data_IF_383828693853
#
_entry.id   IF_383828693853
#
_cell.length_a   1.000
_cell.length_b   1.000
_cell.length_c   1.000
_cell.angle_alpha   90.00
_cell.angle_beta   90.00
_cell.angle_gamma   90.00
#
_symmetry.space_group_name_H-M   'P 1'
#
loop_
_entity.id
_entity.type
_entity.pdbx_description
1 polymer ?
#
# COMPACT_ATOMS: atom_id res chain seq x y z
N UNK A 1 6.15 -11.04 12.54
CA UNK A 1 5.21 -11.55 12.06
C UNK A 1 3.88 -10.75 12.40
N UNK A 2 3.23 -10.39 13.57
CA UNK A 2 2.17 -9.56 13.74
C UNK A 2 1.80 -8.66 12.67
N UNK A 3 2.90 -7.66 12.50
CA UNK A 3 3.05 -6.77 11.67
C UNK A 3 2.60 -7.47 10.15
N UNK A 4 3.24 -7.78 10.11
CA UNK A 4 3.09 -8.61 8.45
C UNK A 4 1.49 -9.20 8.05
N UNK A 5 1.29 -9.93 9.38
CA UNK A 5 0.19 -10.41 9.70
C UNK A 5 -1.19 -9.14 9.50
N UNK A 6 -1.15 -8.32 10.52
CA UNK A 6 -2.24 -7.27 10.51
C UNK A 6 -2.36 -6.19 9.05
N UNK A 7 -1.35 -5.75 8.86
CA UNK A 7 -1.05 -5.20 7.30
C UNK A 7 -1.48 -6.02 6.22
N UNK A 8 -1.23 -7.38 6.32
CA UNK A 8 -1.51 -8.24 4.75
C UNK A 8 -3.06 -8.05 4.58
N UNK A 9 -3.84 -8.87 5.60
CA UNK A 9 -5.32 -8.76 5.70
C UNK A 9 -6.14 -7.88 5.61
N UNK A 10 -5.85 -6.33 5.75
CA UNK A 10 -5.64 -5.28 5.89
C UNK A 10 -5.94 -4.73 4.40
N UNK A 11 -4.60 -4.71 3.85
CA UNK A 11 -4.79 -4.32 2.25
C UNK A 11 -5.33 -5.35 1.36
N UNK A 12 -5.52 -6.44 2.03
CA UNK A 12 -6.60 -7.73 1.21
C UNK A 12 -8.17 -7.08 1.53
N UNK A 13 -8.05 -6.67 2.80
CA UNK A 13 -9.64 -5.86 2.45
C UNK A 13 -9.99 -4.61 2.15
N UNK A 14 -8.49 -3.51 2.31
CA UNK A 14 -8.80 -2.56 1.61
C UNK A 14 -9.40 -2.81 0.00
N UNK A 15 -8.50 -4.06 -0.61
CA UNK A 15 -8.59 -3.80 -1.91
C UNK A 15 -10.18 -4.72 -2.42
N UNK A 16 -10.47 -5.59 -1.66
CA UNK A 16 -11.91 -5.72 -1.81
C UNK A 16 -13.13 -4.99 -1.08
N UNK A 17 -12.85 -3.80 -0.78
CA UNK A 17 -13.83 -3.23 -0.26
C UNK A 17 -13.62 -1.74 -1.15
N UNK A 18 -12.47 -1.06 -0.78
CA UNK A 18 -12.44 0.60 -1.37
C UNK A 18 -12.34 0.46 -2.79
N UNK A 19 -11.35 -0.47 -3.50
CA UNK A 19 -10.95 -0.23 -4.54
C UNK A 19 -12.62 -0.09 -5.42
N UNK A 20 -13.47 -0.77 -5.51
CA UNK A 20 -14.59 -1.76 -6.30
C UNK A 20 -14.98 0.23 -5.92
N UNK A 21 -15.59 0.53 -4.89
CA UNK A 21 -15.69 1.40 -4.42
C UNK A 21 -15.82 3.01 -5.06
N UNK A 22 -13.94 2.74 -5.58
CA UNK A 22 -13.44 4.44 -5.67
C UNK A 22 -13.39 4.32 -7.66
N UNK A 23 -13.23 2.97 -8.00
CA UNK A 23 -13.38 2.22 -9.53
C UNK A 23 -14.81 2.12 -10.34
N UNK A 24 -15.76 2.27 -9.30
CA UNK A 24 -17.06 1.73 -9.66
C UNK A 24 -16.75 0.33 -10.43
N UNK A 25 -15.80 -0.67 -9.81
CA UNK A 25 -15.68 -1.69 -10.28
C UNK A 25 -16.75 -2.89 -9.06
N UNK A 26 -17.06 -3.91 -10.39
CA UNK A 26 -17.74 -5.05 -9.54
C UNK A 26 -16.24 -5.93 -9.43
N UNK A 27 -16.84 -6.34 -7.77
CA UNK A 27 -16.29 -7.25 -8.01
C UNK A 27 -16.18 -8.91 -8.46
N UNK A 28 -15.24 -9.05 -9.01
CA UNK A 28 -14.82 -10.44 -9.67
C UNK A 28 -14.71 -11.33 -9.10
N UNK A 29 -14.75 -12.47 -9.51
CA UNK A 29 -14.55 -13.99 -8.87
C UNK A 29 -14.00 -14.00 -6.98
N UNK A 30 -14.85 -13.88 -6.49
CA UNK A 30 -15.22 -14.28 -5.25
C UNK A 30 -14.30 -15.56 -4.69
N UNK A 31 -14.06 -16.80 -5.08
CA UNK A 31 -13.22 -17.87 -5.23
C UNK A 31 -11.05 -17.28 -5.12
N UNK A 32 -11.11 -16.48 -5.53
CA UNK A 32 -9.90 -15.69 -5.51
C UNK A 32 -9.63 -14.76 -4.49
N UNK A 33 -10.42 -14.20 -4.21
CA UNK A 33 -10.48 -13.26 -2.80
C UNK A 33 -10.08 -14.50 -1.79
N UNK A 34 -11.49 -15.33 -1.56
CA UNK A 34 -11.53 -16.09 -0.39
C UNK A 34 -10.11 -16.97 0.20
N UNK A 35 -9.12 -17.60 -1.69
CA UNK A 35 -8.34 -18.49 -1.33
C UNK A 35 -7.24 -17.32 -1.19
N UNK A 36 -7.19 -16.24 -1.73
CA UNK A 36 -6.13 -15.10 -1.31
C UNK A 36 -6.00 -15.12 0.46
N UNK A 37 -7.44 -14.46 1.07
CA UNK A 37 -7.25 -14.56 2.20
C UNK A 37 -7.06 -15.99 3.27
N UNK A 38 -7.46 -16.92 2.94
CA UNK A 38 -6.87 -18.23 3.04
C UNK A 38 -5.86 -18.47 3.31
N UNK A 39 -5.03 -18.31 2.03
CA UNK A 39 -3.41 -18.76 2.49
C UNK A 39 -2.73 -17.43 2.72
N UNK A 40 -3.51 -16.09 2.82
CA UNK A 40 -2.57 -15.93 3.66
C UNK A 40 -2.27 -15.78 5.25
N UNK A 41 -3.53 -15.89 5.91
CA UNK A 41 -3.86 -16.97 7.56
C UNK A 41 -3.02 -18.10 7.24
N UNK A 42 -2.96 -19.12 6.14
CA UNK A 42 -2.22 -20.44 6.29
C UNK A 42 -0.65 -20.34 6.32
N UNK A 43 -0.11 -19.36 5.59
CA UNK A 43 0.87 -18.68 5.48
C UNK A 43 1.69 -18.06 6.81
N UNK A 44 0.97 -17.22 7.14
CA UNK A 44 1.09 -16.98 8.60
C UNK A 44 1.28 -18.11 10.01
N UNK A 45 0.16 -19.06 9.85
CA UNK A 45 0.23 -20.08 10.71
C UNK A 45 1.25 -21.15 10.20
N UNK A 46 1.64 -21.04 9.37
CA UNK A 46 3.08 -21.79 9.33
C UNK A 46 3.97 -21.20 9.31
N UNK A 47 4.05 -19.85 8.94
CA UNK A 47 5.63 -19.34 9.23
C UNK A 47 5.97 -19.36 10.61
N UNK A 48 5.02 -18.39 11.73
CA UNK A 48 5.59 -18.49 13.42
C UNK A 48 6.39 -19.31 13.31
N UNK A 49 5.28 -20.36 13.40
CA UNK A 49 5.80 -21.96 14.03
C UNK A 49 7.52 -22.44 12.96
N UNK A 50 7.89 -22.47 12.04
CA UNK A 50 8.51 -22.65 11.18
C UNK A 50 9.72 -21.71 11.24
N UNK A 51 9.23 -20.67 11.70
CA UNK A 51 10.64 -19.60 12.12
C UNK A 51 11.18 -20.06 13.48
N UNK A 52 9.84 -19.71 14.82
CA UNK A 52 10.38 -20.03 16.01
C UNK A 52 10.60 -21.56 16.13
N UNK A 53 10.88 -22.37 15.59
CA UNK A 53 11.19 -23.86 15.92
C UNK A 53 12.49 -24.52 14.67
N UNK A 54 12.90 -23.50 14.30
CA UNK A 54 13.44 -23.52 12.55
C UNK A 54 13.45 -24.97 11.48
N UNK A 55 12.42 -24.64 11.74
CA UNK A 55 11.19 -26.01 10.91
C UNK A 55 11.67 -25.98 9.65
N UNK A 56 11.89 -26.85 9.00
CA UNK A 56 12.40 -26.60 7.28
C UNK A 56 10.73 -26.73 6.20
N UNK A 57 10.20 -27.98 6.19
CA UNK A 57 9.25 -27.83 6.00
C UNK A 57 7.82 -27.31 6.23
N UNK A 58 7.71 -26.24 7.19
CA UNK A 58 6.73 -25.66 8.11
C UNK A 58 6.91 -23.95 7.07
N UNK A 59 8.81 -23.80 7.13
CA UNK A 59 9.26 -23.09 6.34
C UNK A 59 8.58 -22.46 4.93
N UNK A 60 9.11 -23.49 4.15
CA UNK A 60 8.72 -23.78 2.69
C UNK A 60 7.04 -23.82 2.76
N UNK A 61 6.19 -24.48 3.66
CA UNK A 61 5.27 -24.45 3.66
C UNK A 61 3.97 -22.96 3.46
N UNK A 62 4.65 -22.13 4.50
CA UNK A 62 4.20 -20.82 5.00
C UNK A 62 4.61 -19.90 3.93
N UNK A 63 6.12 -20.00 3.45
CA UNK A 63 6.38 -19.40 2.27
C UNK A 63 5.75 -19.65 1.20
N UNK A 64 5.31 -20.55 0.71
CA UNK A 64 4.59 -21.24 -1.01
C UNK A 64 2.96 -20.67 -0.78
N UNK A 65 2.47 -20.64 0.69
CA UNK A 65 1.11 -20.48 0.98
C UNK A 65 1.40 -18.61 0.97
N UNK A 66 2.14 -17.91 1.57
CA UNK A 66 2.29 -16.47 0.98
C UNK A 66 2.35 -16.13 0.23
N UNK A 67 3.24 -16.88 -1.10
CA UNK A 67 3.39 -16.49 -2.52
C UNK A 67 1.80 -16.97 -2.82
N UNK A 68 1.28 -18.16 -3.27
CA UNK A 68 -0.23 -18.16 -3.24
C UNK A 68 -1.15 -17.22 -3.00
N UNK A 69 -0.94 -16.88 -1.75
CA UNK A 69 -1.95 -15.45 -1.24
C UNK A 69 -1.79 -13.99 -2.03
N UNK A 70 -0.28 -14.22 -2.36
CA UNK A 70 0.13 -12.56 -3.42
C UNK A 70 -0.50 -12.99 -4.49
N UNK A 71 -0.62 -14.20 -5.57
CA UNK A 71 -1.03 -14.52 -6.55
C UNK A 71 -2.59 -14.60 -6.35
N UNK A 72 -3.28 -14.96 -5.59
CA UNK A 72 -4.63 -15.07 -5.66
C UNK A 72 -5.40 -13.89 -5.51
N UNK A 73 -4.71 -12.75 -4.65
CA UNK A 73 -5.07 -11.27 -4.58
C UNK A 73 -4.59 -10.54 -5.21
N UNK A 74 -3.70 -10.87 -6.06
CA UNK A 74 -3.41 -9.71 -7.35
C UNK A 74 -4.37 -10.19 -8.56
N UNK A 75 -4.50 -11.25 -8.61
CA UNK A 75 -5.63 -11.74 -9.84
C UNK A 75 -6.81 -11.63 -9.43
N UNK A 76 -7.40 -11.13 -8.29
CA UNK A 76 -9.06 -11.03 -7.44
C UNK A 76 -8.57 -9.11 -8.15
N UNK A 77 -7.66 -8.63 -7.64
CA UNK A 77 -7.34 -7.15 -8.25
C UNK A 77 -7.47 -6.91 -9.28
N UNK A 78 -6.59 -7.53 -10.36
CA UNK A 78 -6.84 -7.09 -11.58
C UNK A 78 -8.21 -7.34 -12.15
N UNK A 79 -8.76 -8.41 -11.63
CA UNK A 79 -10.20 -8.79 -11.69
C UNK A 79 -11.10 -7.68 -12.15
N UNK A 80 -10.84 -6.79 -10.30
CA UNK A 80 -11.76 -5.64 -10.61
C UNK A 80 -11.42 -4.09 -10.94
N UNK A 81 -10.05 -3.88 -11.21
CA UNK A 81 -9.60 -3.12 -11.75
C UNK A 81 -10.16 -3.18 -13.47
N UNK A 82 -10.18 -4.29 -14.01
CA UNK A 82 -10.96 -4.44 -15.46
C UNK A 82 -12.47 -4.43 -15.56
N UNK A 83 -12.86 -4.70 -14.62
CA UNK A 83 -14.19 -4.35 -14.62
C UNK A 83 -14.52 -2.66 -14.33
N UNK A 84 -13.36 -2.24 -14.39
CA UNK A 84 -13.55 -0.36 -13.73
C UNK A 84 -14.22 0.50 -15.27
N UNK A 85 -15.24 1.37 -14.56
CA UNK A 85 -15.46 2.03 -15.42
C UNK A 85 -14.82 3.46 -15.62
N UNK A 86 -14.01 4.04 -14.99
CA UNK A 86 -13.27 5.17 -14.33
C UNK A 86 -11.76 5.06 -15.43
N UNK A 87 -11.47 5.01 -17.18
CA UNK A 87 -10.43 5.47 -17.72
C UNK A 87 -9.47 5.75 -17.24
N UNK A 88 -9.36 7.22 -16.01
CA UNK A 88 -8.11 7.15 -15.39
C UNK A 88 -7.47 6.97 -14.39
N UNK A 89 -6.82 6.48 -13.83
CA UNK A 89 -6.29 5.75 -12.48
C UNK A 89 -6.07 6.89 -11.75
N UNK A 90 -6.63 7.47 -10.62
CA UNK A 90 -6.59 8.41 -9.71
C UNK A 90 -4.65 8.59 -9.10
N UNK A 91 -4.05 8.85 -8.66
CA UNK A 91 -2.82 8.76 -7.82
C UNK A 91 -3.09 7.67 -6.44
N UNK A 92 -3.90 7.77 -5.72
CA UNK A 92 -3.84 7.07 -4.73
C UNK A 92 -4.22 5.82 -5.30
N UNK A 93 -4.68 5.15 -6.10
CA UNK A 93 -5.22 3.72 -6.50
C UNK A 93 -3.52 3.21 -7.59
N UNK A 94 -3.22 4.67 -8.25
CA UNK A 94 -2.26 3.42 -8.77
C UNK A 94 -0.82 3.64 -7.57
N UNK A 95 -1.15 4.56 -6.57
CA UNK A 95 -0.11 4.16 -5.46
C UNK A 95 -0.10 3.14 -4.82
N UNK A 96 -1.75 2.56 -4.80
CA UNK A 96 -1.75 1.14 -3.81
C UNK A 96 -1.51 0.49 -4.54
N UNK A 97 -1.85 0.06 -5.98
CA UNK A 97 -1.06 -0.77 -6.65
C UNK A 97 0.36 -0.51 -6.89
N UNK A 98 1.18 0.15 -6.81
CA UNK A 98 2.22 0.02 -6.97
C UNK A 98 3.04 -0.43 -5.74
N UNK A 99 2.23 -0.15 -4.25
CA UNK A 99 2.54 -1.05 -3.28
C UNK A 99 2.29 -2.43 -2.99
N UNK A 100 0.84 -2.77 -3.67
CA UNK A 100 0.92 -4.30 -3.57
C UNK A 100 2.24 -4.69 -4.67
N UNK A 101 2.33 -4.56 -5.89
CA UNK A 101 3.40 -4.73 -6.01
C UNK A 101 4.68 -4.88 -6.28
N UNK A 102 5.17 -3.84 -5.23
CA UNK A 102 6.48 -3.84 -3.65
C UNK A 102 5.98 -4.71 -3.12
N UNK A 103 5.23 -5.14 -2.62
CA UNK A 103 4.72 -6.00 -1.21
C UNK A 103 4.76 -7.50 -2.11
N UNK A 104 4.71 -7.52 -3.30
CA UNK A 104 4.89 -8.92 -3.88
C UNK A 104 6.55 -9.06 -4.32
N UNK A 105 7.41 -7.90 -4.61
CA UNK A 105 8.62 -8.15 -4.47
C UNK A 105 9.65 -8.64 -3.14
N UNK A 106 9.11 -7.53 -1.90
CA UNK A 106 9.12 -8.02 -0.66
C UNK A 106 9.37 -8.91 -0.44
N UNK A 107 7.94 -10.06 -0.87
CA UNK A 107 8.27 -11.85 -0.26
C UNK A 107 8.77 -12.59 -1.12
N UNK A 108 9.12 -11.79 -2.22
CA UNK A 108 10.56 -12.40 -3.30
C UNK A 108 11.86 -12.34 -2.69
N UNK A 109 11.81 -11.28 -2.02
CA UNK A 109 13.08 -10.74 -1.14
C UNK A 109 12.93 -11.55 0.28
N UNK A 110 12.29 -11.64 0.85
CA UNK A 110 12.20 -12.66 2.46
C UNK A 110 12.15 -14.03 1.91
N UNK A 111 11.54 -14.66 0.59
CA UNK A 111 11.79 -15.83 0.09
C UNK A 111 13.23 -16.25 -0.39
N UNK A 112 13.93 -15.56 -1.07
CA UNK A 112 15.53 -15.37 -0.71
C UNK A 112 16.45 -15.34 0.36
N UNK A 113 15.70 -14.74 1.01
CA UNK A 113 17.14 -14.50 2.53
C UNK A 113 16.59 -15.79 3.25
N UNK A 114 14.98 -16.49 3.09
CA UNK A 114 15.40 -17.53 4.10
C UNK A 114 16.19 -18.80 3.31
N UNK A 115 16.19 -18.82 1.95
CA UNK A 115 16.65 -20.17 0.87
C UNK A 115 18.12 -19.71 1.41
N UNK A 116 18.60 -18.33 1.22
CA UNK A 116 20.19 -18.33 1.00
C UNK A 116 20.97 -18.61 2.64
N UNK A 117 19.90 -18.26 3.69
CA UNK A 117 20.35 -18.81 5.27
C UNK A 117 21.03 -17.78 5.88
N UNK A 118 21.00 -16.76 4.96
CA UNK A 118 20.76 -15.31 5.25
C UNK A 118 20.15 -15.21 6.73
N UNK A 119 20.20 -15.63 7.87
CA UNK A 119 19.38 -14.61 8.70
C UNK A 119 19.40 -12.95 8.48
N UNK A 120 17.82 -12.80 8.55
CA UNK A 120 17.68 -11.21 8.15
C UNK A 120 18.30 -10.66 9.52
N UNK A 121 18.59 -11.19 10.77
CA UNK A 121 19.38 -10.94 11.70
C UNK A 121 20.94 -10.50 11.45
N UNK A 122 21.38 -11.55 10.74
CA UNK A 122 22.93 -11.83 10.44
C UNK A 122 23.68 -10.52 9.22
N UNK A 123 22.86 -10.72 8.16
CA UNK A 123 22.94 -9.94 7.23
C UNK A 123 22.28 -8.52 7.04
N UNK A 124 22.86 -7.02 7.28
CA UNK A 124 22.39 -5.88 7.21
C UNK A 124 22.07 -5.37 6.25
N UNK A 125 22.20 -6.07 4.73
CA UNK A 125 22.26 -5.48 3.81
C UNK A 125 20.80 -5.94 3.34
N UNK A 126 20.39 -7.56 2.94
CA UNK A 126 19.39 -7.78 3.20
C UNK A 126 18.27 -7.67 3.83
N UNK A 127 18.38 -7.18 5.19
CA UNK A 127 17.80 -6.64 5.96
C UNK A 127 16.78 -5.33 5.97
N UNK A 128 17.96 -4.32 5.63
CA UNK A 128 17.66 -3.25 4.81
C UNK A 128 17.16 -2.68 3.76
N UNK A 129 17.15 -3.76 2.44
CA UNK A 129 16.22 -3.71 1.71
C UNK A 129 14.93 -4.77 1.78
N UNK A 130 15.17 -5.16 2.83
CA UNK A 130 13.39 -5.97 2.82
C UNK A 130 12.86 -4.81 3.80
N UNK A 131 13.16 -4.13 4.28
CA UNK A 131 12.35 -3.13 5.53
C UNK A 131 12.24 -2.10 4.48
N UNK A 132 13.21 -1.76 3.31
CA UNK A 132 13.01 -0.56 2.58
C UNK A 132 12.15 -1.10 1.53
N UNK A 133 12.05 -2.06 0.82
CA UNK A 133 11.13 -2.85 -0.24
C UNK A 133 9.68 -2.91 -0.02
N UNK A 134 9.44 -3.93 1.58
CA UNK A 134 8.24 -4.14 2.84
C UNK A 134 7.50 -3.12 3.09
N UNK A 135 8.30 -1.69 3.66
CA UNK A 135 7.75 -0.84 5.00
C UNK A 135 7.62 0.07 3.65
N UNK A 136 9.59 0.59 3.65
CA UNK A 136 8.89 1.68 3.25
C UNK A 136 8.03 2.29 1.42
N UNK A 137 8.22 0.84 1.12
CA UNK A 137 7.66 1.19 -0.25
C UNK A 137 6.56 0.88 -0.35
N UNK A 138 6.19 -0.64 0.19
CA UNK A 138 4.91 -1.25 -0.17
C UNK A 138 3.83 -0.65 0.78
N UNK A 139 4.25 -0.92 2.02
CA UNK A 139 3.14 0.03 2.67
C UNK A 139 3.02 0.80 3.08
N UNK A 140 3.88 1.96 2.96
CA UNK A 140 3.92 3.32 2.69
C UNK A 140 2.48 4.01 1.67
N UNK A 141 3.12 3.56 0.18
CA UNK A 141 2.41 3.44 -0.83
C UNK A 141 1.04 3.38 -0.65
N UNK A 142 0.46 1.84 0.22
CA UNK A 142 -0.83 1.24 0.08
C UNK A 142 -1.62 1.59 1.20
N UNK A 143 -0.90 2.16 1.88
CA UNK A 143 -1.76 2.88 3.05
C UNK A 143 -2.05 4.00 2.90
N UNK A 144 -1.31 5.12 2.68
CA UNK A 144 -1.03 6.74 2.15
C UNK A 144 -1.78 6.95 0.50
N UNK A 145 -1.70 5.95 0.03
CA UNK A 145 -2.60 6.04 -1.08
C UNK A 145 -4.03 5.73 -1.28
N UNK A 146 -4.70 4.90 -0.12
CA UNK A 146 -5.91 4.78 0.24
C UNK A 146 -6.19 5.72 1.28
N UNK A 147 -5.50 6.61 2.03
CA UNK A 147 -5.49 7.63 2.81
C UNK A 147 -6.16 8.93 1.84
N UNK A 148 -5.59 9.00 0.55
CA UNK A 148 -5.63 10.19 -0.37
C UNK A 148 -6.96 9.96 -0.95
N UNK A 149 -8.03 8.48 -0.78
CA UNK A 149 -9.08 8.70 -1.10
C UNK A 149 -10.19 8.47 -0.03
N UNK A 150 -9.74 7.84 1.00
CA UNK A 150 -10.65 7.95 2.63
C UNK A 150 -10.65 9.44 3.15
N UNK A 151 -9.98 9.79 3.23
CA UNK A 151 -9.74 10.89 3.86
C UNK A 151 -10.77 12.19 3.20
N UNK A 152 -10.70 12.20 1.83
CA UNK A 152 -11.85 13.19 0.99
C UNK A 152 -13.21 13.12 1.57
N UNK A 153 -13.08 11.69 1.23
CA UNK A 153 -14.73 10.87 1.31
C UNK A 153 -15.13 11.24 2.58
N UNK A 154 -14.33 10.95 4.05
CA UNK A 154 -14.74 11.20 5.25
C UNK A 154 -15.31 12.54 5.23
N UNK A 155 -14.13 13.26 4.81
CA UNK A 155 -14.45 14.36 5.52
C UNK A 155 -16.11 15.20 4.67
N UNK A 156 -15.90 15.27 3.36
CA UNK A 156 -16.63 15.52 2.43
C UNK A 156 -18.04 14.81 2.90
N UNK A 157 -18.40 13.87 3.34
CA UNK A 157 -19.35 13.03 3.97
C UNK A 157 -19.33 14.31 4.78
N UNK A 158 -19.38 14.22 6.43
CA UNK A 158 -19.44 15.32 7.25
C UNK A 158 -19.42 16.63 6.84
N UNK A 159 -18.72 17.54 6.65
CA UNK A 159 -19.21 18.49 5.99
C UNK A 159 -20.07 19.38 4.93
N UNK A 160 -20.66 17.86 4.14
CA UNK A 160 -21.44 18.04 3.02
C UNK A 160 -22.69 17.40 2.70
N UNK A 161 -22.52 16.08 3.24
CA UNK A 161 -23.63 15.77 3.20
C UNK A 161 -24.78 15.58 3.80
N UNK A 162 -24.96 16.53 4.86
CA UNK A 162 -26.26 16.71 4.75
C UNK A 162 -26.69 18.00 4.49
N UNK A 163 -26.13 18.62 3.28
CA UNK A 163 -26.43 19.83 2.37
C UNK A 163 -26.80 19.52 0.78
N UNK A 164 -26.74 18.15 0.91
CA UNK A 164 -26.80 17.57 -0.26
C UNK A 164 -29.01 17.81 -0.82
N UNK A 165 -28.77 18.28 -2.09
CA UNK A 165 -29.97 18.18 -2.19
C UNK A 165 -30.59 19.78 -2.11
N UNK A 166 -30.10 20.25 -1.35
CA UNK A 166 -30.50 21.51 -0.54
C UNK A 166 -29.73 23.22 -1.29
N UNK A 167 -28.37 23.07 -1.63
CA UNK A 167 -27.55 23.45 -2.09
C UNK A 167 -26.51 22.72 -3.08
N UNK A 168 -25.91 23.52 -3.99
CA UNK A 168 -24.39 23.21 -4.55
C UNK A 168 -23.75 22.46 -3.45
N UNK A 169 -22.90 21.29 -3.66
CA UNK A 169 -21.94 21.03 -3.37
C UNK A 169 -20.71 20.52 -3.89
N UNK A 170 -19.46 20.80 -3.49
CA UNK A 170 -18.69 20.53 -4.08
C UNK A 170 -18.24 18.79 -4.54
N UNK A 171 -17.57 18.18 -5.51
CA UNK A 171 -17.50 16.73 -5.44
C UNK A 171 -16.11 16.20 -4.33
N UNK A 172 -16.18 15.20 -3.63
CA UNK A 172 -14.98 14.96 -2.50
C UNK A 172 -13.74 14.90 -3.64
N UNK A 173 -13.56 14.47 -4.58
CA UNK A 173 -12.31 14.68 -5.33
C UNK A 173 -11.93 15.99 -5.29
N UNK A 174 -12.33 16.88 -5.48
CA UNK A 174 -12.20 18.43 -5.51
C UNK A 174 -11.96 19.07 -4.50
N UNK A 175 -12.21 18.40 -3.20
CA UNK A 175 -11.39 18.64 -1.87
C UNK A 175 -9.76 18.65 -1.73
N UNK A 176 -9.34 17.64 -2.53
CA UNK A 176 -8.01 17.07 -2.81
C UNK A 176 -7.28 18.15 -3.63
N UNK A 177 -6.01 18.31 -3.79
CA UNK A 177 -5.23 19.09 -5.08
C UNK A 177 -4.31 17.89 -5.64
N UNK A 178 -4.86 17.63 -6.70
CA UNK A 178 -4.45 17.03 -7.92
C UNK A 178 -2.30 17.50 -7.68
N UNK A 179 -2.65 18.55 -7.94
CA UNK A 179 -0.68 18.68 -8.37
C UNK A 179 -0.31 18.13 -6.57
N UNK A 180 -0.42 18.38 -5.56
CA UNK A 180 0.13 18.08 -4.45
C UNK A 180 0.00 16.05 -4.12
N UNK A 181 -0.88 15.76 -4.55
CA UNK A 181 -1.12 14.45 -4.91
C UNK A 181 0.02 13.76 -5.89
N UNK A 182 0.04 14.45 -7.12
CA UNK A 182 1.13 13.67 -8.04
C UNK A 182 2.68 14.16 -7.52
N UNK A 183 2.78 15.32 -6.86
CA UNK A 183 3.88 15.75 -6.23
C UNK A 183 4.50 15.25 -4.96
N UNK A 184 3.36 14.34 -4.21
CA UNK A 184 3.76 13.16 -3.04
C UNK A 184 4.03 11.75 -4.16
N UNK A 185 3.41 11.59 -5.09
CA UNK A 185 3.52 10.03 -5.24
C UNK A 185 5.06 9.82 -6.23
N UNK A 186 5.07 11.26 -6.67
CA UNK A 186 6.31 11.02 -7.43
C UNK A 186 7.63 10.96 -6.62
N UNK A 187 7.86 11.93 -5.35
CA UNK A 187 8.80 12.37 -4.43
C UNK A 187 9.07 11.48 -3.79
N UNK A 188 7.48 10.78 -3.15
CA UNK A 188 7.79 9.85 -2.12
C UNK A 188 8.39 8.70 -2.94
N UNK A 189 7.92 8.06 -4.16
CA UNK A 189 8.45 7.09 -4.74
C UNK A 189 9.89 7.24 -5.10
N UNK A 190 9.99 8.59 -5.97
CA UNK A 190 11.64 8.64 -6.52
C UNK A 190 12.78 8.66 -4.96
N UNK A 191 12.39 9.33 -3.93
CA UNK A 191 13.17 9.21 -3.00
C UNK A 191 13.26 7.80 -2.00
N UNK A 192 12.56 6.81 -2.33
CA UNK A 192 12.78 5.64 -1.54
C UNK A 192 13.36 4.70 -2.69
N UNK A 193 13.44 4.78 -3.82
CA UNK A 193 14.13 4.28 -5.05
C UNK A 193 15.88 4.51 -4.97
N UNK A 194 15.57 5.90 -4.83
CA UNK A 194 17.21 6.31 -4.78
C UNK A 194 17.77 5.68 -3.10
N UNK A 195 16.77 5.68 -2.43
CA UNK A 195 17.27 4.71 -0.78
C UNK A 195 17.76 3.22 -1.45
N UNK A 196 16.83 2.43 -1.53
CA UNK A 196 17.00 1.40 -2.62
C UNK A 196 18.85 1.03 -3.10
N UNK A 197 18.34 2.24 -4.13
CA UNK A 197 20.09 2.69 -4.23
C UNK A 197 21.43 3.18 -3.27
N UNK A 198 20.42 3.74 -2.53
CA UNK A 198 21.78 3.69 -1.39
C UNK A 198 22.33 2.67 -0.74
N UNK A 199 21.41 1.41 -0.35
CA UNK A 199 21.48 0.15 0.16
C UNK A 199 22.15 -0.41 -0.78
N UNK A 200 22.31 -0.79 -1.85
CA UNK A 200 23.28 -1.49 -3.27
C UNK A 200 24.24 -0.99 -3.03
N UNK A 201 24.69 0.16 -3.29
CA UNK A 201 25.96 0.97 -3.04
C UNK A 201 26.57 1.13 -2.34
N UNK A 202 25.57 1.50 -1.06
CA UNK A 202 26.16 1.64 0.38
C UNK A 202 26.44 2.88 0.63
N UNK A 203 25.96 4.28 -0.37
CA UNK A 203 26.26 5.50 -0.02
C UNK A 203 25.40 6.33 0.61
N UNK A 204 26.05 6.98 1.56
CA UNK A 204 25.96 8.04 2.61
C UNK A 204 25.04 9.33 1.30
N UNK A 205 25.35 9.10 0.64
CA UNK A 205 25.00 10.74 -0.18
C UNK A 205 24.12 10.19 -0.80
N UNK A 206 23.64 8.98 -1.49
CA UNK A 206 22.47 8.19 -2.03
C UNK A 206 21.08 8.33 -0.62
N UNK A 207 21.86 7.94 0.33
CA UNK A 207 20.75 7.57 1.38
C UNK A 207 20.36 9.22 1.87
N UNK A 208 20.93 10.39 2.26
CA UNK A 208 20.69 11.45 2.27
C UNK A 208 20.01 11.95 0.90
N UNK A 209 20.06 12.21 -0.07
CA UNK A 209 19.40 12.29 -0.97
C UNK A 209 17.84 11.92 -1.19
N UNK A 210 17.89 10.44 -1.17
CA UNK A 210 16.88 9.61 -0.94
C UNK A 210 15.70 10.01 0.15
N UNK A 211 16.38 10.55 1.12
CA UNK A 211 15.36 10.74 1.78
C UNK A 211 14.87 12.14 2.21
N UNK A 212 15.78 13.14 1.63
CA UNK A 212 15.56 13.89 1.41
C UNK A 212 13.85 14.17 0.36
N UNK A 213 14.02 13.52 -0.53
CA UNK A 213 12.92 13.99 -1.57
C UNK A 213 12.20 12.87 -0.88
N UNK A 214 12.21 12.20 -0.12
CA UNK A 214 10.76 11.13 0.06
C UNK A 214 10.31 12.12 1.49
N UNK A 215 10.84 12.69 2.52
CA UNK A 215 10.44 13.98 3.20
C UNK A 215 10.00 15.50 2.92
N UNK A 216 10.29 15.14 1.94
CA UNK A 216 9.47 16.58 0.26
C UNK A 216 8.16 15.89 0.05
N UNK A 217 8.42 14.91 -0.13
CA UNK A 217 6.71 14.09 -0.73
C UNK A 217 5.80 13.77 0.49
N UNK A 218 6.55 13.93 1.78
CA UNK A 218 5.53 13.69 2.75
C UNK A 218 5.02 15.14 3.19
N UNK A 219 5.97 15.60 2.66
CA UNK A 219 4.97 17.65 3.43
C UNK A 219 4.25 17.49 2.22
N UNK A 220 4.15 17.55 1.08
CA UNK A 220 3.31 17.49 0.01
C UNK A 220 1.78 16.61 -0.33
N UNK A 221 1.94 15.59 0.97
CA UNK A 221 1.05 14.55 1.18
C UNK A 221 0.21 15.25 2.65
N UNK A 222 0.66 15.83 3.48
CA UNK A 222 0.67 16.58 4.86
C UNK A 222 -0.42 17.49 4.45
N UNK A 223 0.08 18.78 3.67
CA UNK A 223 -0.26 19.69 2.97
C UNK A 223 -1.82 19.18 2.48
N UNK A 224 -1.87 18.32 1.43
CA UNK A 224 -3.05 17.94 0.95
C UNK A 224 -3.67 17.64 2.02
N UNK A 225 -3.13 16.95 2.92
CA UNK A 225 -4.61 16.47 4.05
C UNK A 225 -5.02 17.25 4.76
N UNK A 226 -4.11 18.22 5.35
CA UNK A 226 -4.50 19.74 6.31
C UNK A 226 -5.53 20.14 4.99
N UNK A 227 -5.29 20.68 3.64
CA UNK A 227 -6.16 21.03 3.17
C UNK A 227 -7.52 20.77 3.32
N UNK A 228 -7.51 19.33 2.97
CA UNK A 228 -8.81 18.44 3.11
C UNK A 228 -9.42 18.59 4.46
N UNK A 229 -8.74 18.53 5.44
CA UNK A 229 -9.29 19.07 6.83
C UNK A 229 -9.54 19.98 7.01
N UNK A 230 -9.16 21.05 6.57
CA UNK A 230 -9.40 22.79 6.78
C UNK A 230 -11.07 22.76 6.44
N UNK A 231 -11.55 21.87 5.73
CA UNK A 231 -12.84 21.85 5.26
C UNK A 231 -14.36 21.69 6.20
N UNK A 232 -13.58 21.18 6.95
CA UNK A 232 -14.45 20.89 8.37
C UNK A 232 -14.60 21.97 9.19
N UNK A 233 -13.29 22.73 8.92
CA UNK A 233 -13.49 24.41 9.98
C UNK A 233 -14.06 25.13 9.06
N UNK A 234 -14.02 25.42 7.71
CA UNK A 234 -14.36 26.47 6.38
C UNK A 234 -14.53 25.53 5.74
N UNK A 235 -16.23 25.22 5.66
CA UNK A 235 -16.47 24.90 4.32
C UNK A 235 -16.54 26.09 3.40
N UNK A 236 -16.22 25.08 2.38
CA UNK A 236 -16.59 26.35 0.53
C UNK A 236 -18.01 26.68 1.25
N UNK A 237 -18.25 27.80 0.98
CA UNK A 237 -19.59 28.58 0.72
C UNK A 237 -19.93 28.37 -1.00
N UNK A 238 -20.74 28.35 -1.43
CA UNK A 238 -21.68 27.94 -2.85
C UNK A 238 -21.27 29.08 -3.39
#
# INVERSE_FOLDING_TARGET
MGLIGFFLTLLQGSTFQLVPMFTMGQLRNPGSIRNGLVCSQAGLICLCPGIAWGFSPLLMAGLLFMALAIVYSGHAFAATLQSRKRKRLEPGIKSFAWGMMALAAATLLGTYAIHSGSDLASDPKIARLYITVGVALALSLSILGMLCKILPFLIWMKAYGGKIGKQKVPLATELSSRRLEMSWLMLHTSGIMVCLSAVLWESILLAVVGTLLFATGSVCFFSNATRIVLHLIYPRKP
#
